data_IF_763426826840
#
_entry.id   IF_763426826840
#
_cell.length_a   1.000
_cell.length_b   1.000
_cell.length_c   1.000
_cell.angle_alpha   90.00
_cell.angle_beta   90.00
_cell.angle_gamma   90.00
#
_symmetry.space_group_name_H-M   'P 1'
#
loop_
_entity.id
_entity.type
_entity.pdbx_description
1 polymer ?
#
# COMPACT_ATOMS: atom_id res chain seq x y z
N UNK A 1 -4.32 -9.18 -13.59
CA UNK A 1 -5.15 -9.03 -12.57
C UNK A 1 -4.69 -9.96 -11.63
N UNK A 2 -5.91 -10.80 -11.33
CA UNK A 2 -5.62 -11.79 -10.15
C UNK A 2 -4.58 -11.87 -9.26
N UNK A 3 -3.25 -12.14 -9.55
CA UNK A 3 -2.26 -12.27 -9.04
C UNK A 3 -1.30 -11.05 -8.43
N UNK A 4 -1.90 -9.97 -9.09
CA UNK A 4 -1.34 -8.81 -8.15
C UNK A 4 -2.43 -8.56 -7.13
N UNK A 5 -4.08 -8.34 -7.58
CA UNK A 5 -4.90 -8.33 -6.52
C UNK A 5 -4.43 -9.21 -5.02
N UNK A 6 -4.39 -10.39 -5.16
CA UNK A 6 -3.38 -11.48 -4.25
C UNK A 6 -2.34 -11.07 -3.69
N UNK A 7 -1.31 -10.41 -4.48
CA UNK A 7 0.01 -9.72 -4.21
C UNK A 7 -0.29 -8.84 -2.49
N UNK A 8 -0.95 -7.77 -3.51
CA UNK A 8 -1.78 -6.44 -2.63
C UNK A 8 -2.34 -7.26 -1.01
N UNK A 9 -3.33 -8.03 -1.41
CA UNK A 9 -4.32 -8.66 -0.23
C UNK A 9 -3.14 -9.54 1.02
N UNK A 10 -2.32 -10.18 0.48
CA UNK A 10 -1.01 -10.68 1.35
C UNK A 10 -0.42 -10.17 2.28
N UNK A 11 0.31 -9.49 1.68
CA UNK A 11 1.19 -8.03 2.23
C UNK A 11 0.14 -6.96 3.47
N UNK A 12 -1.19 -6.64 2.44
CA UNK A 12 -1.87 -5.34 3.26
C UNK A 12 -2.86 -5.79 4.40
N UNK A 13 -3.59 -7.10 4.25
CA UNK A 13 -4.93 -7.33 4.47
C UNK A 13 -4.74 -8.25 5.84
N UNK A 14 -5.75 -7.91 7.12
CA UNK A 14 -5.74 -8.65 8.02
C UNK A 14 -5.15 -8.50 9.30
N UNK A 15 -4.17 -6.95 8.80
CA UNK A 15 -2.80 -6.75 9.44
C UNK A 15 -3.05 -4.94 9.79
N UNK A 16 -3.80 -4.38 9.40
CA UNK A 16 -4.51 -2.61 9.88
C UNK A 16 -5.86 -2.66 10.70
N UNK A 17 -5.88 -2.13 11.63
CA UNK A 17 -7.30 -1.91 12.54
C UNK A 17 -7.31 -0.35 12.64
N UNK A 18 -8.30 0.03 12.48
CA UNK A 18 -8.55 1.22 13.12
C UNK A 18 -10.02 1.13 13.98
N UNK A 19 -9.76 2.13 14.81
CA UNK A 19 -10.69 2.98 15.37
C UNK A 19 -11.73 3.78 14.93
N UNK A 20 -12.86 4.05 15.28
CA UNK A 20 -14.31 5.14 14.54
C UNK A 20 -14.77 6.10 15.57
N UNK A 21 -14.76 7.18 15.59
CA UNK A 21 -16.08 8.06 16.42
C UNK A 21 -16.50 9.10 15.55
N UNK A 22 -17.34 9.88 16.04
CA UNK A 22 -17.73 11.22 15.30
C UNK A 22 -20.10 10.63 15.73
N UNK A 23 -20.27 11.57 14.85
CA UNK A 23 -22.10 11.78 14.82
C UNK A 23 -22.48 11.32 13.78
N UNK A 24 -21.74 10.83 12.32
CA UNK A 24 -22.44 9.66 11.60
C UNK A 24 -22.76 8.51 12.02
N UNK A 25 -23.75 7.99 11.12
CA UNK A 25 -24.87 6.89 11.62
C UNK A 25 -23.26 5.93 11.33
N UNK A 26 -22.52 5.69 10.27
CA UNK A 26 -21.23 4.60 10.66
C UNK A 26 -20.54 5.11 11.78
N UNK A 27 -20.11 5.99 12.43
CA UNK A 27 -19.44 6.23 13.43
C UNK A 27 -20.14 5.49 14.86
N UNK A 28 -21.37 5.81 14.90
CA UNK A 28 -22.07 5.92 15.85
C UNK A 28 -22.19 4.21 15.94
N UNK A 29 -22.26 3.53 14.56
CA UNK A 29 -22.47 2.12 14.79
C UNK A 29 -20.84 1.13 14.69
N UNK A 30 -19.94 2.23 14.60
CA UNK A 30 -18.52 0.92 15.07
C UNK A 30 -17.93 2.04 15.95
N UNK A 31 -18.61 2.64 16.83
CA UNK A 31 -17.89 3.23 18.22
C UNK A 31 -17.49 1.73 19.06
N UNK A 32 -16.04 1.94 19.81
CA UNK A 32 -15.45 0.62 20.54
C UNK A 32 -15.41 -0.51 20.04
N UNK A 33 -15.45 -0.30 18.56
CA UNK A 33 -15.05 -1.53 17.57
C UNK A 33 -14.03 -1.17 17.34
N UNK A 34 -13.17 -2.00 17.41
CA UNK A 34 -11.91 -2.50 16.10
C UNK A 34 -12.74 -2.80 14.78
N UNK A 35 -12.08 -1.57 13.45
CA UNK A 35 -12.50 -1.57 12.42
C UNK A 35 -11.33 -2.16 11.78
N UNK A 36 -11.29 -3.50 10.75
CA UNK A 36 -10.53 -4.08 10.08
C UNK A 36 -10.19 -2.95 8.86
N UNK A 37 -8.81 -2.67 8.21
CA UNK A 37 -8.87 -2.13 6.92
C UNK A 37 -8.00 -3.11 6.20
N UNK A 38 -9.15 -2.93 4.95
CA UNK A 38 -8.45 -3.98 3.75
C UNK A 38 -8.28 -3.06 2.43
N UNK A 39 -6.75 -3.60 1.71
CA UNK A 39 -7.16 -2.64 0.38
C UNK A 39 -7.50 -3.99 -0.66
N UNK A 40 -8.39 -3.40 -1.77
CA UNK A 40 -8.61 -4.17 -2.57
C UNK A 40 -8.94 -3.54 -3.80
N UNK A 41 -8.43 -4.31 -4.71
CA UNK A 41 -8.48 -3.95 -6.21
C UNK A 41 -9.37 -4.51 -7.24
N UNK A 42 -10.45 -3.57 -7.26
CA UNK A 42 -11.30 -3.95 -7.97
C UNK A 42 -11.36 -3.29 -9.36
N UNK A 43 -11.47 -3.99 -9.94
CA UNK A 43 -12.15 -3.72 -11.86
C UNK A 43 -13.15 -2.82 -11.90
N UNK A 44 -13.00 -1.63 -12.72
CA UNK A 44 -14.01 -0.91 -13.06
C UNK A 44 -13.75 -0.41 -14.72
N UNK A 45 -15.14 -0.47 -15.28
CA UNK A 45 -15.52 -0.10 -16.49
C UNK A 45 -15.49 1.27 -17.19
N UNK A 46 -15.81 2.36 -15.99
CA UNK A 46 -16.37 3.55 -15.83
C UNK A 46 -15.75 4.07 -14.85
N UNK A 47 -15.32 5.46 -15.03
CA UNK A 47 -14.99 6.40 -13.35
C UNK A 47 -13.81 5.21 -12.05
N UNK A 48 -13.22 4.89 -13.11
CA UNK A 48 -12.26 4.38 -12.11
C UNK A 48 -10.86 5.32 -11.87
N UNK A 49 -10.39 5.57 -10.47
CA UNK A 49 -9.67 6.18 -10.09
C UNK A 49 -8.56 6.13 -10.54
N UNK A 50 -8.33 4.93 -11.06
CA UNK A 50 -6.40 4.85 -11.47
C UNK A 50 -6.35 3.85 -12.89
N UNK A 51 -5.54 4.05 -13.74
CA UNK A 51 -5.76 3.38 -15.09
C UNK A 51 -4.31 2.37 -14.86
N UNK A 52 -4.72 1.10 -14.70
CA UNK A 52 -3.30 -0.17 -14.38
C UNK A 52 -3.06 -0.39 -15.70
N UNK A 53 -1.66 -0.31 -16.08
CA UNK A 53 -1.41 -0.65 -16.98
C UNK A 53 0.04 -2.06 -16.86
N UNK A 54 -0.93 -2.86 -16.73
CA UNK A 54 0.01 -4.62 -17.29
C UNK A 54 0.32 -5.13 -17.92
N UNK A 55 2.05 -5.34 -17.58
CA UNK A 55 3.16 -5.92 -18.69
C UNK A 55 3.20 -6.93 -18.70
N UNK A 56 2.93 -8.30 -19.44
CA UNK A 56 4.01 -9.49 -19.31
C UNK A 56 4.86 -9.37 -19.72
N UNK A 57 5.96 -9.81 -19.00
CA UNK A 57 7.67 -9.64 -19.25
C UNK A 57 8.28 -10.55 -19.00
N UNK A 58 9.23 -10.79 -20.27
CA UNK A 58 10.71 -11.88 -19.95
C UNK A 58 11.17 -12.16 -18.49
N UNK A 59 11.47 -13.19 -18.14
CA UNK A 59 12.58 -13.49 -17.00
C UNK A 59 13.66 -13.13 -17.31
N UNK A 60 13.75 -11.68 -16.27
CA UNK A 60 15.37 -11.35 -16.36
C UNK A 60 15.00 -9.62 -17.20
N UNK A 61 14.08 -9.47 -17.53
CA UNK A 61 13.63 -8.37 -18.14
C UNK A 61 13.62 -7.00 -17.30
N UNK A 62 14.57 -6.15 -17.35
CA UNK A 62 14.58 -4.63 -16.86
C UNK A 62 13.73 -3.66 -16.94
N UNK A 63 12.24 -4.14 -16.49
CA UNK A 63 11.17 -3.36 -16.14
C UNK A 63 11.02 -2.69 -14.96
N UNK A 64 10.63 -1.62 -14.79
CA UNK A 64 10.24 -1.17 -13.37
C UNK A 64 8.68 -0.82 -13.27
N UNK A 65 8.07 -1.69 -12.17
CA UNK A 65 6.68 -0.82 -11.24
C UNK A 65 6.58 0.32 -11.08
N UNK A 66 5.73 1.05 -11.13
CA UNK A 66 5.93 2.47 -10.67
C UNK A 66 4.39 2.90 -10.48
N UNK A 67 4.21 3.53 -9.38
CA UNK A 67 3.00 4.60 -9.43
C UNK A 67 3.38 6.14 -9.74
N UNK A 68 2.43 6.94 -11.01
CA UNK A 68 2.40 7.88 -11.40
C UNK A 68 0.53 8.31 -11.45
N UNK A 69 1.17 9.29 -9.57
CA UNK A 69 -0.01 10.60 -9.21
C UNK A 69 -0.67 11.25 -10.20
N UNK A 70 0.69 11.77 -11.40
CA UNK A 70 -0.69 12.66 -11.57
C UNK A 70 -1.36 12.66 -12.99
N UNK A 71 -0.91 11.32 -13.63
CA UNK A 71 -1.56 10.60 -14.50
C UNK A 71 -2.34 9.95 -13.91
N UNK A 72 -2.42 9.56 -12.79
CA UNK A 72 -3.49 8.61 -12.21
C UNK A 72 -3.13 6.92 -13.11
N UNK A 73 -2.12 6.86 -13.23
CA UNK A 73 -1.51 5.54 -13.61
C UNK A 73 -0.49 4.98 -12.71
N UNK A 74 -0.91 2.96 -12.67
CA UNK A 74 -0.26 2.37 -12.31
C UNK A 74 0.18 1.42 -13.42
N UNK A 75 1.87 1.52 -13.29
CA UNK A 75 2.75 0.49 -14.17
C UNK A 75 2.63 -0.81 -13.66
N UNK A 76 2.53 -1.88 -14.17
CA UNK A 76 2.50 -3.14 -13.59
C UNK A 76 3.43 -3.86 -14.39
N UNK A 77 4.68 -4.45 -13.83
CA UNK A 77 5.00 -6.01 -15.15
C UNK A 77 4.72 -7.41 -13.87
N UNK A 78 5.18 -8.52 -14.57
CA UNK A 78 5.32 -9.44 -14.29
C UNK A 78 6.47 -10.35 -13.68
N UNK A 79 7.62 -9.43 -13.52
CA UNK A 79 8.73 -9.75 -13.09
C UNK A 79 8.40 -9.19 -11.72
N UNK A 80 7.30 -7.73 -11.12
CA UNK A 80 7.45 -7.05 -9.94
C UNK A 80 6.26 -8.32 -9.30
N UNK A 81 5.62 -9.31 -9.66
CA UNK A 81 5.05 -10.50 -8.77
C UNK A 81 6.39 -11.45 -8.45
N UNK A 82 7.50 -11.27 -8.80
CA UNK A 82 8.27 -12.43 -7.95
C UNK A 82 9.31 -11.48 -6.81
N UNK A 83 9.26 -12.51 -5.83
CA UNK A 83 10.09 -12.09 -4.96
C UNK A 83 11.69 -12.04 -5.19
N UNK A 84 12.23 -10.64 -4.90
CA UNK A 84 13.57 -10.48 -5.97
C UNK A 84 14.14 -9.90 -4.16
N UNK A 85 15.22 -10.69 -4.37
CA UNK A 85 16.31 -10.13 -3.41
C UNK A 85 17.00 -9.19 -3.73
N UNK A 86 16.60 -7.97 -2.66
CA UNK A 86 17.23 -6.73 -2.51
C UNK A 86 18.49 -6.56 -1.57
N UNK A 87 19.13 -6.06 -2.06
CA UNK A 87 20.51 -6.07 -1.10
C UNK A 87 20.74 -4.19 -0.90
N UNK A 88 20.70 -4.28 0.28
CA UNK A 88 21.04 -3.53 1.30
C UNK A 88 21.87 -3.73 2.07
N UNK A 89 23.73 -3.54 2.16
CA UNK A 89 24.63 -3.93 2.64
C UNK A 89 24.89 -5.43 3.07
N UNK A 90 24.44 -5.97 2.02
CA UNK A 90 24.78 -7.56 1.93
C UNK A 90 23.40 -8.45 2.86
N UNK A 91 22.54 -7.92 3.88
CA UNK A 91 21.48 -8.56 4.21
C UNK A 91 20.64 -8.64 3.39
N UNK A 92 20.36 -9.92 2.59
CA UNK A 92 19.02 -10.50 1.30
C UNK A 92 18.23 -10.17 2.08
N UNK A 93 17.56 -9.37 1.82
CA UNK A 93 16.01 -8.62 2.27
C UNK A 93 14.96 -9.37 0.80
N UNK A 94 14.03 -10.08 1.38
CA UNK A 94 13.51 -10.53 0.06
C UNK A 94 12.04 -9.79 -0.05
N UNK A 95 11.60 -8.92 -1.12
CA UNK A 95 10.34 -8.24 -1.45
C UNK A 95 9.57 -8.36 -2.57
N UNK A 96 8.65 -8.45 -2.84
CA UNK A 96 7.78 -8.42 -3.77
C UNK A 96 7.16 -6.95 -4.12
N UNK A 97 7.50 -6.49 -4.91
CA UNK A 97 7.73 -4.83 -5.27
C UNK A 97 5.96 -4.37 -5.62
N UNK A 98 5.28 -5.41 -5.96
CA UNK A 98 3.44 -4.94 -6.00
C UNK A 98 3.08 -4.32 -4.78
N UNK A 99 3.11 -4.89 -3.81
CA UNK A 99 2.66 -4.23 -2.56
C UNK A 99 3.26 -3.07 -2.17
N UNK A 100 4.38 -2.77 -2.35
CA UNK A 100 4.79 -1.34 -2.17
C UNK A 100 4.78 -0.16 -3.18
N UNK A 101 3.94 -0.42 -4.28
CA UNK A 101 2.99 0.09 -5.40
C UNK A 101 1.94 0.79 -4.55
N UNK A 102 1.09 -0.46 -3.63
CA UNK A 102 -0.14 0.09 -3.43
C UNK A 102 0.01 0.93 -2.16
N UNK A 103 0.82 0.92 -1.51
CA UNK A 103 1.36 1.77 -0.37
C UNK A 103 1.61 3.62 -1.23
N UNK A 104 2.50 3.46 -2.33
CA UNK A 104 2.31 4.59 -3.13
C UNK A 104 0.48 4.99 -3.50
N UNK A 105 -0.51 4.13 -3.92
CA UNK A 105 -1.40 4.43 -4.04
C UNK A 105 -2.28 4.93 -3.36
N UNK A 106 -2.02 4.34 -1.81
CA UNK A 106 -2.90 4.20 -0.27
C UNK A 106 -2.51 6.07 -0.06
N UNK A 107 -1.54 6.42 -0.84
CA UNK A 107 -0.82 8.25 -0.67
C UNK A 107 0.74 8.03 -0.08
N UNK A 108 1.09 7.20 0.81
CA UNK A 108 2.74 7.04 1.18
C UNK A 108 3.64 7.49 -0.01
N UNK A 109 4.13 8.81 -0.33
CA UNK A 109 4.64 9.19 -1.78
C UNK A 109 6.42 8.89 -1.90
N UNK A 110 6.79 8.64 -0.37
CA UNK A 110 8.28 8.36 -0.77
C UNK A 110 8.73 6.80 -0.63
N UNK A 111 10.19 6.48 -0.88
CA UNK A 111 10.69 5.78 -1.44
C UNK A 111 11.56 5.51 -0.27
N UNK A 112 11.47 4.67 1.12
CA UNK A 112 11.98 4.76 2.45
C UNK A 112 13.76 4.33 2.04
N UNK A 113 13.92 3.71 1.11
CA UNK A 113 15.41 3.45 0.73
C UNK A 113 16.09 4.52 -0.20
N UNK A 114 15.36 5.65 -0.69
CA UNK A 114 16.40 6.85 -0.99
C UNK A 114 17.15 7.43 0.29
N UNK A 115 18.17 8.31 -0.02
CA UNK A 115 19.44 8.53 0.87
C UNK A 115 19.08 9.60 1.86
N UNK A 116 18.10 10.68 1.78
CA UNK A 116 17.18 11.88 2.65
C UNK A 116 16.36 10.76 3.18
N UNK A 117 16.13 9.97 2.51
CA UNK A 117 14.52 9.69 3.94
C UNK A 117 15.54 9.11 4.97
N UNK A 118 14.45 9.82 6.15
CA UNK A 118 14.66 9.18 7.50
C UNK A 118 14.23 7.81 8.13
N UNK A 119 13.99 6.84 6.89
CA UNK A 119 13.64 5.62 7.24
C UNK A 119 14.65 4.64 6.24
N UNK A 120 15.65 5.48 5.89
CA UNK A 120 16.64 4.52 5.02
C UNK A 120 17.54 3.40 5.58
N UNK A 121 17.55 3.48 6.84
CA UNK A 121 18.37 2.18 7.96
C UNK A 121 16.87 1.87 7.78
N UNK A 122 15.51 1.69 7.96
CA UNK A 122 14.73 0.78 8.03
C UNK A 122 14.33 -0.42 7.12
N UNK A 123 15.68 -1.22 6.92
CA UNK A 123 15.11 -2.31 5.95
C UNK A 123 14.52 -3.60 5.81
N UNK A 124 13.65 -3.38 7.04
CA UNK A 124 12.54 -4.34 6.83
C UNK A 124 11.14 -3.94 6.41
N UNK A 125 11.30 -2.32 6.32
CA UNK A 125 9.76 -1.38 5.98
C UNK A 125 9.61 -2.08 4.14
N UNK A 126 8.22 -2.15 4.13
CA UNK A 126 7.67 -2.26 3.12
C UNK A 126 7.82 -1.14 1.76
N UNK A 127 8.18 0.00 2.07
CA UNK A 127 8.59 1.21 1.70
C UNK A 127 10.32 1.56 1.17
N UNK A 128 10.46 0.80 1.86
CA UNK A 128 12.00 0.26 1.79
C UNK A 128 12.10 -1.03 0.81
N UNK A 129 13.35 -2.33 0.93
CA UNK A 129 13.37 -3.21 0.36
C UNK A 129 12.54 -4.33 1.37
N UNK A 130 12.18 -4.10 2.58
CA UNK A 130 11.41 -5.47 2.97
C UNK A 130 10.14 -5.53 3.19
N UNK A 131 9.02 -6.37 3.61
CA UNK A 131 8.12 -6.29 3.40
C UNK A 131 6.99 -6.41 4.89
N UNK A 132 7.45 -5.64 5.45
CA UNK A 132 6.70 -5.10 7.00
C UNK A 132 6.06 -4.29 7.12
N UNK A 133 4.94 -3.68 7.05
CA UNK A 133 4.07 -2.81 6.86
C UNK A 133 4.22 -1.59 8.86
N UNK A 134 4.43 -0.18 8.12
CA UNK A 134 4.30 0.23 9.49
C UNK A 134 3.40 1.65 9.15
N UNK A 135 2.87 2.16 10.27
CA UNK A 135 2.05 2.96 10.48
C UNK A 135 1.94 4.07 9.59
N UNK A 136 3.00 4.73 9.61
CA UNK A 136 3.19 5.70 8.64
C UNK A 136 2.91 5.75 7.50
N UNK A 137 2.72 4.64 6.62
CA UNK A 137 2.38 4.43 5.39
C UNK A 137 0.92 4.80 5.39
N UNK A 138 0.34 4.86 6.17
CA UNK A 138 -1.62 5.10 6.51
C UNK A 138 -1.40 6.62 7.01
N UNK A 139 -0.46 7.45 6.88
CA UNK A 139 -0.94 8.64 7.38
C UNK A 139 -1.77 9.39 6.42
N UNK A 140 -1.58 9.75 4.85
CA UNK A 140 -2.46 10.22 3.98
C UNK A 140 -3.87 9.59 3.86
N UNK A 141 -3.49 8.13 4.26
CA UNK A 141 -4.96 7.32 4.10
C UNK A 141 -6.22 7.82 4.72
N UNK A 142 -5.83 7.77 6.44
CA UNK A 142 -5.99 8.20 7.54
C UNK A 142 -6.61 9.47 7.40
N UNK A 143 -5.89 10.61 6.75
CA UNK A 143 -6.18 11.70 6.22
C UNK A 143 -7.68 11.99 4.95
N UNK A 144 -7.48 11.12 4.11
CA UNK A 144 -8.57 11.21 2.86
C UNK A 144 -9.50 10.58 3.25
N UNK A 145 -9.33 9.22 4.37
CA UNK A 145 -10.74 8.63 4.87
C UNK A 145 -11.55 9.57 6.10
N UNK A 146 -11.26 10.60 6.41
CA UNK A 146 -11.19 11.63 7.47
C UNK A 146 -12.13 12.67 6.49
N UNK A 147 -11.76 13.21 5.24
CA UNK A 147 -12.68 14.54 4.64
C UNK A 147 -13.33 13.55 3.66
N UNK A 148 -13.63 12.37 3.38
CA UNK A 148 -14.12 11.65 2.08
C UNK A 148 -15.60 11.26 2.97
N UNK A 149 -15.46 10.69 4.42
CA UNK A 149 -17.00 10.89 5.85
C UNK A 149 -16.97 11.38 6.57
N UNK A 150 -17.82 12.94 6.28
CA UNK A 150 -18.18 13.70 7.05
C UNK A 150 -18.88 13.21 8.23
N UNK A 151 -18.24 13.80 9.50
CA UNK A 151 -19.06 13.41 10.95
C UNK A 151 -18.53 12.22 11.48
N UNK A 152 -17.15 11.36 10.65
CA UNK A 152 -16.42 10.07 11.09
C UNK A 152 -14.82 10.49 11.27
N UNK A 153 -14.51 10.42 11.99
CA UNK A 153 -12.73 10.48 12.71
C UNK A 153 -12.65 8.73 12.87
N UNK A 154 -11.87 8.57 11.71
CA UNK A 154 -11.00 7.70 11.70
C UNK A 154 -9.64 7.84 12.81
N UNK A 155 -9.12 6.96 13.64
CA UNK A 155 -7.78 6.95 14.00
C UNK A 155 -7.15 5.29 13.85
N UNK A 156 -6.13 5.29 13.24
CA UNK A 156 -5.31 4.14 13.70
C UNK A 156 -5.02 3.56 14.70
N UNK A 157 -5.16 2.13 14.85
CA UNK A 157 -5.36 1.88 16.47
C UNK A 157 -4.15 0.85 16.35
N UNK A 158 -3.83 0.40 15.13
CA UNK A 158 -2.70 -0.61 15.34
C UNK A 158 -2.61 -0.88 13.60
N UNK A 159 -0.80 -1.53 13.63
CA UNK A 159 -0.45 -2.42 12.14
C UNK A 159 0.50 -3.54 12.47
N UNK A 160 -0.01 -4.81 12.89
CA UNK A 160 0.73 -6.12 12.86
C UNK A 160 1.26 -6.33 11.80
N UNK A 161 2.72 -6.48 12.52
CA UNK A 161 3.95 -7.14 11.40
C UNK A 161 3.67 -8.44 10.58
#
# INVERSE_FOLDING_TARGET
MRAIYLSVQQAWNGKITYSVSGESEFAKKFQGKALPFDVRIISASQNEDWLVIATKVLPGADLRTYVDFKNSTVHVDSAGLEKVAKCINCNNTLQVNIPHEAGHVLGYLDDDYDSSSPYVGDISGLMNVGMELWERYLKNATITLNIIMPETKFTLLNVTK
#
